data_IF_449185763744
#
_entry.id   IF_449185763744
#
_cell.length_a   1.000
_cell.length_b   1.000
_cell.length_c   1.000
_cell.angle_alpha   90.00
_cell.angle_beta   90.00
_cell.angle_gamma   90.00
#
_symmetry.space_group_name_H-M   'P 1'
#
loop_
_entity.id
_entity.type
_entity.pdbx_description
1 polymer ?
#
# COMPACT_ATOMS: atom_id res chain seq x y z
N UNK A 1 -12.35 4.21 14.27
CA UNK A 1 -11.45 3.16 14.59
C UNK A 1 -9.87 3.33 15.26
N UNK A 2 -10.01 2.45 16.14
CA UNK A 2 -8.89 2.62 16.85
C UNK A 2 -8.45 1.19 17.61
N UNK A 3 -6.84 0.97 17.97
CA UNK A 3 -6.43 -0.33 18.43
C UNK A 3 -7.01 -0.75 19.68
N UNK A 4 -7.74 -1.83 20.53
CA UNK A 4 -8.43 -1.82 21.22
C UNK A 4 -7.60 -2.90 22.17
N UNK A 5 -6.97 -4.10 21.50
CA UNK A 5 -6.28 -5.57 22.32
C UNK A 5 -5.12 -5.61 21.15
N UNK A 6 -4.08 -6.12 21.95
CA UNK A 6 -2.89 -6.31 21.21
C UNK A 6 -2.63 -7.54 22.31
N UNK A 7 -2.37 -9.16 21.56
CA UNK A 7 -2.12 -10.10 22.06
C UNK A 7 -1.13 -10.87 21.43
N UNK A 8 -0.07 -11.47 22.45
CA UNK A 8 1.46 -11.87 22.01
C UNK A 8 1.34 -13.10 23.04
N UNK A 9 1.93 -14.48 22.26
CA UNK A 9 2.33 -15.62 22.93
C UNK A 9 3.38 -15.89 22.11
N UNK A 10 4.47 -16.09 22.73
CA UNK A 10 5.57 -16.69 22.14
C UNK A 10 6.60 -15.55 21.23
N UNK A 11 6.34 -14.60 21.26
CA UNK A 11 6.73 -13.26 20.49
C UNK A 11 7.63 -12.76 21.02
N UNK A 12 9.17 -13.24 20.60
CA UNK A 12 10.80 -12.91 21.11
C UNK A 12 10.66 -12.85 22.28
N UNK A 13 10.71 -11.68 23.26
CA UNK A 13 10.83 -11.79 24.62
C UNK A 13 9.31 -12.15 25.28
N UNK A 14 8.33 -12.28 24.85
CA UNK A 14 7.06 -12.61 25.63
C UNK A 14 6.76 -14.22 25.33
N UNK A 15 7.41 -14.39 26.63
CA UNK A 15 7.45 -16.19 26.44
C UNK A 15 5.62 -16.62 27.02
N UNK A 16 4.94 -15.97 27.97
CA UNK A 16 3.80 -16.37 28.07
C UNK A 16 2.39 -15.06 27.58
N UNK A 17 1.41 -15.50 27.61
CA UNK A 17 0.39 -15.50 26.73
C UNK A 17 0.11 -13.78 27.40
N UNK A 18 0.54 -12.43 26.72
CA UNK A 18 0.20 -11.45 26.72
C UNK A 18 -0.70 -9.99 26.48
N UNK A 19 -1.49 -9.99 27.05
CA UNK A 19 -2.24 -9.09 26.40
C UNK A 19 -2.49 -7.90 26.92
N UNK A 20 -2.41 -6.34 26.18
CA UNK A 20 -2.16 -5.31 25.91
C UNK A 20 -3.82 -4.90 25.42
N UNK A 21 -4.39 -4.16 26.80
CA UNK A 21 -5.63 -3.43 26.07
C UNK A 21 -5.40 -1.75 25.72
N UNK A 22 -5.97 -1.30 25.00
CA UNK A 22 -5.37 0.24 24.50
C UNK A 22 -7.06 0.87 24.84
N UNK A 23 -6.73 1.89 25.46
CA UNK A 23 -7.81 3.40 25.49
C UNK A 23 -7.51 3.87 24.14
N UNK A 24 -8.68 4.97 23.77
CA UNK A 24 -9.08 6.18 22.98
C UNK A 24 -8.24 6.91 23.44
N UNK A 25 -7.07 7.18 23.22
CA UNK A 25 -5.91 8.62 23.53
C UNK A 25 -4.57 8.35 23.50
N UNK A 26 -3.84 8.23 24.46
CA UNK A 26 -2.77 8.06 24.21
C UNK A 26 -2.05 7.09 25.12
N UNK A 27 -1.61 5.70 24.72
CA UNK A 27 -0.75 5.15 25.45
C UNK A 27 0.61 4.95 25.75
N UNK A 28 1.30 4.80 26.84
CA UNK A 28 2.62 4.75 27.05
C UNK A 28 3.43 3.50 27.30
N UNK A 29 4.10 2.78 26.97
CA UNK A 29 4.41 1.36 27.14
C UNK A 29 6.09 1.65 27.79
N UNK A 30 6.23 2.06 29.24
CA UNK A 30 7.46 2.16 29.79
C UNK A 30 8.53 1.43 30.23
N UNK A 31 9.61 0.88 30.62
CA UNK A 31 10.17 -0.50 31.04
C UNK A 31 11.50 -0.11 31.15
N UNK A 32 12.58 -0.68 31.63
CA UNK A 32 13.91 -0.56 31.97
C UNK A 32 14.42 -1.24 30.75
N UNK A 33 15.34 -1.51 29.63
CA UNK A 33 16.31 -1.47 29.02
C UNK A 33 16.39 -3.22 29.14
N UNK A 34 16.04 -3.63 27.47
CA UNK A 34 16.19 -4.44 27.34
C UNK A 34 14.71 -5.80 27.82
N UNK A 35 14.15 -5.14 28.57
CA UNK A 35 12.33 -5.27 28.85
C UNK A 35 11.43 -5.91 28.06
N UNK A 36 11.95 -5.47 26.80
CA UNK A 36 10.96 -6.22 25.42
C UNK A 36 10.00 -4.88 25.24
N UNK A 37 9.56 -3.74 25.37
CA UNK A 37 9.27 -2.31 24.96
C UNK A 37 9.46 -2.37 23.56
N UNK A 38 10.11 -1.90 22.97
CA UNK A 38 10.39 -2.07 21.52
C UNK A 38 9.87 -3.42 20.90
N UNK A 39 9.63 -4.54 21.19
CA UNK A 39 9.37 -5.22 20.81
C UNK A 39 7.57 -5.71 20.66
N UNK A 40 7.05 -4.66 21.41
CA UNK A 40 5.89 -4.53 21.58
C UNK A 40 5.59 -3.54 20.09
N UNK A 41 6.30 -3.18 19.62
CA UNK A 41 6.31 -2.19 18.27
C UNK A 41 6.44 -3.09 17.34
N UNK A 42 7.38 -3.88 17.19
CA UNK A 42 7.70 -5.06 16.72
C UNK A 42 6.42 -6.08 16.03
N UNK A 43 5.92 -6.34 17.19
CA UNK A 43 5.00 -7.31 16.92
C UNK A 43 3.74 -7.17 15.92
N UNK A 44 3.08 -5.75 16.48
CA UNK A 44 2.65 -4.77 15.83
C UNK A 44 2.60 -4.56 14.50
N UNK A 45 4.35 -4.19 14.27
CA UNK A 45 4.78 -4.39 12.91
C UNK A 45 4.32 -5.59 12.03
N UNK A 46 4.71 -6.61 12.55
CA UNK A 46 4.39 -7.95 12.10
C UNK A 46 3.33 -9.12 12.16
N UNK A 47 2.13 -8.21 12.52
CA UNK A 47 0.89 -8.79 12.39
C UNK A 47 0.00 -8.08 11.54
N UNK A 48 0.46 -7.07 11.06
CA UNK A 48 0.57 -5.74 10.09
C UNK A 48 0.46 -6.25 8.60
N UNK A 49 1.20 -7.70 8.58
CA UNK A 49 2.27 -8.04 7.26
C UNK A 49 3.53 -7.79 6.65
N UNK A 50 3.77 -7.01 7.76
CA UNK A 50 5.95 -7.18 7.70
C UNK A 50 6.59 -8.49 7.57
N UNK A 51 7.15 -8.56 5.83
CA UNK A 51 7.96 -9.15 5.81
C UNK A 51 9.14 -9.24 6.14
N UNK A 52 9.75 -8.13 5.98
CA UNK A 52 11.41 -7.92 6.31
C UNK A 52 12.09 -7.89 7.39
N UNK A 53 12.62 -9.47 7.55
CA UNK A 53 13.48 -9.53 9.28
C UNK A 53 13.60 -8.56 9.63
N UNK A 54 14.92 -7.87 8.66
CA UNK A 54 15.39 -6.27 8.85
C UNK A 54 14.71 -5.51 9.70
N UNK A 55 13.84 -5.71 8.93
CA UNK A 55 12.61 -3.86 9.57
C UNK A 55 12.40 -5.01 11.39
N UNK A 56 12.02 -6.20 11.38
CA UNK A 56 12.14 -6.66 12.12
C UNK A 56 12.66 -7.20 13.07
N UNK A 57 14.03 -6.49 12.86
CA UNK A 57 15.31 -6.72 14.17
C UNK A 57 15.53 -7.95 13.98
N UNK A 58 15.17 -9.49 13.17
CA UNK A 58 15.64 -10.36 13.08
C UNK A 58 16.67 -10.77 12.16
N UNK A 59 17.22 -11.57 11.96
CA UNK A 59 17.77 -12.63 10.46
C UNK A 59 17.09 -13.71 9.96
N UNK A 60 16.35 -14.35 10.78
CA UNK A 60 15.77 -15.53 10.46
C UNK A 60 14.04 -15.47 10.86
N UNK A 61 12.97 -15.73 10.31
CA UNK A 61 11.55 -16.48 10.16
C UNK A 61 11.35 -16.59 11.96
N UNK A 62 12.68 -17.56 11.95
CA UNK A 62 12.53 -18.65 13.85
C UNK A 62 13.11 -17.41 14.87
N UNK A 63 13.96 -16.45 14.31
CA UNK A 63 14.14 -15.68 15.30
C UNK A 63 12.67 -14.73 15.89
N UNK A 64 11.63 -14.91 15.57
CA UNK A 64 10.17 -14.31 15.92
C UNK A 64 9.83 -15.12 17.11
N UNK A 65 10.27 -16.22 17.10
CA UNK A 65 9.30 -17.04 18.54
C UNK A 65 11.12 -16.74 19.64
N UNK A 66 10.02 -17.31 20.72
CA UNK A 66 11.18 -17.02 21.98
C UNK A 66 12.10 -18.44 21.62
N UNK A 67 13.43 -18.01 22.03
CA UNK A 67 14.28 -18.94 22.21
C UNK A 67 14.70 -19.60 23.19
N UNK A 68 13.84 -19.20 24.31
CA UNK A 68 14.15 -19.61 25.45
C UNK A 68 14.79 -18.46 26.79
N UNK A 69 15.18 -18.62 27.81
CA UNK A 69 15.50 -17.51 28.84
C UNK A 69 14.62 -17.67 29.76
N UNK A 70 15.41 -16.98 30.99
CA UNK A 70 15.17 -17.04 32.39
C UNK A 70 14.24 -17.71 32.92
N UNK A 71 14.81 -18.92 33.03
CA UNK A 71 14.36 -20.48 33.31
C UNK A 71 12.97 -20.89 32.70
N UNK A 72 12.58 -20.61 31.58
CA UNK A 72 11.97 -20.75 30.45
C UNK A 72 12.36 -21.66 29.10
N UNK A 73 11.70 -22.83 28.71
CA UNK A 73 12.36 -23.08 27.45
C UNK A 73 11.88 -22.65 26.37
N UNK A 74 12.56 -23.14 25.32
CA UNK A 74 12.09 -22.48 23.51
C UNK A 74 10.26 -22.98 23.53
N UNK A 75 9.90 -22.07 22.70
CA UNK A 75 8.81 -22.14 22.18
C UNK A 75 8.79 -22.99 20.97
N UNK A 76 7.71 -23.62 19.96
CA UNK A 76 7.91 -23.87 18.73
C UNK A 76 6.81 -23.14 18.08
N UNK A 77 5.60 -22.31 18.35
CA UNK A 77 5.27 -21.14 17.91
C UNK A 77 5.26 -19.78 18.36
N UNK A 78 4.88 -18.78 17.25
CA UNK A 78 4.89 -17.20 17.79
C UNK A 78 3.28 -16.92 17.60
N UNK A 79 2.33 -15.91 17.99
CA UNK A 79 1.32 -15.72 17.98
C UNK A 79 1.25 -14.46 18.46
N UNK A 80 0.72 -13.33 17.37
CA UNK A 80 0.08 -12.19 17.98
C UNK A 80 -1.01 -11.85 16.99
N UNK A 81 -1.91 -11.15 17.89
CA UNK A 81 -3.28 -11.11 17.78
C UNK A 81 -3.50 -9.64 17.87
N UNK A 82 -4.32 -8.73 16.43
CA UNK A 82 -4.06 -7.08 16.90
C UNK A 82 -5.82 -7.26 16.57
N UNK A 83 -6.53 -6.37 17.49
CA UNK A 83 -7.90 -6.39 17.43
C UNK A 83 -8.21 -4.91 17.45
N UNK A 84 -8.56 -4.25 16.28
CA UNK A 84 -9.90 -2.75 15.62
C UNK A 84 -10.61 -2.83 16.01
N UNK A 85 -11.18 -1.54 16.47
CA UNK A 85 -12.42 -1.16 16.05
C UNK A 85 -13.13 -1.33 15.22
N UNK A 86 -14.21 -1.66 14.54
CA UNK A 86 -14.43 -1.20 13.52
C UNK A 86 -15.92 -0.56 13.61
N UNK A 87 -16.51 0.05 14.97
CA UNK A 87 -17.24 0.54 15.35
C UNK A 87 -17.96 1.99 13.71
N UNK A 88 -17.17 2.54 13.56
CA UNK A 88 -17.32 3.52 12.62
C UNK A 88 -17.33 2.94 10.81
N UNK A 89 -17.18 1.47 10.79
CA UNK A 89 -17.38 1.11 9.34
C UNK A 89 -16.37 1.37 8.52
N UNK A 90 -15.40 1.54 8.78
CA UNK A 90 -13.96 1.82 8.16
C UNK A 90 -13.85 0.99 7.35
N UNK A 91 -13.74 -0.32 7.61
CA UNK A 91 -13.77 -1.83 6.94
C UNK A 91 -15.01 -1.76 6.42
N UNK A 92 -15.52 -2.46 5.32
CA UNK A 92 -16.48 -2.95 5.09
C UNK A 92 -16.61 -4.25 5.43
N UNK A 93 -16.81 -4.83 6.74
CA UNK A 93 -17.03 -6.01 7.44
C UNK A 93 -18.45 -5.51 8.37
N UNK A 94 -18.89 -6.78 8.00
CA UNK A 94 -20.13 -7.04 8.77
C UNK A 94 -20.10 -7.10 10.76
N UNK A 95 -18.67 -6.92 11.01
CA UNK A 95 -18.57 -7.25 12.62
C UNK A 95 -17.64 -5.93 12.90
N UNK A 96 -18.06 -5.46 14.33
CA UNK A 96 -17.73 -4.46 15.18
C UNK A 96 -16.33 -4.39 15.22
N UNK A 97 -16.01 -5.54 15.20
CA UNK A 97 -14.32 -5.76 15.55
C UNK A 97 -13.81 -6.89 14.53
N UNK A 98 -12.15 -6.39 14.27
CA UNK A 98 -11.65 -7.17 13.20
C UNK A 98 -10.31 -7.61 13.95
N UNK A 99 -10.41 -8.79 14.33
CA UNK A 99 -8.89 -9.50 14.57
C UNK A 99 -8.09 -10.02 13.60
N UNK A 100 -7.40 -9.62 13.97
CA UNK A 100 -6.00 -9.80 12.72
C UNK A 100 -5.03 -10.67 13.47
N UNK A 101 -4.57 -12.37 13.31
CA UNK A 101 -3.90 -13.13 14.20
C UNK A 101 -2.98 -13.27 12.73
N UNK A 102 -1.37 -13.29 12.95
CA UNK A 102 -0.29 -14.24 12.72
C UNK A 102 0.23 -14.70 13.75
N UNK A 103 0.62 -16.13 12.95
CA UNK A 103 1.23 -16.84 13.75
C UNK A 103 2.50 -17.58 12.96
N UNK A 104 3.71 -17.83 13.58
CA UNK A 104 4.74 -18.41 12.91
C UNK A 104 5.29 -19.66 13.52
N UNK A 105 5.38 -20.92 12.74
CA UNK A 105 6.16 -21.86 13.47
C UNK A 105 7.57 -22.49 13.62
N UNK A 106 8.19 -22.89 13.76
CA UNK A 106 10.22 -23.58 13.59
C UNK A 106 9.64 -24.51 12.55
N UNK A 107 9.10 -25.01 11.69
CA UNK A 107 8.56 -25.34 10.67
C UNK A 107 8.96 -24.99 9.47
N UNK A 108 9.06 -23.16 9.97
CA UNK A 108 8.53 -22.61 8.89
C UNK A 108 7.19 -22.05 8.18
N UNK A 109 6.41 -22.81 8.69
CA UNK A 109 5.26 -22.50 8.08
C UNK A 109 4.31 -20.96 8.87
N UNK A 110 3.82 -20.17 8.01
CA UNK A 110 3.19 -19.35 8.62
C UNK A 110 1.65 -19.23 8.13
N UNK A 111 0.81 -18.54 9.28
CA UNK A 111 -0.72 -18.86 8.86
C UNK A 111 -0.82 -17.16 9.80
N UNK A 112 -2.27 -16.84 8.63
CA UNK A 112 -2.95 -15.24 8.75
C UNK A 112 -4.35 -15.73 9.10
N UNK A 113 -5.10 -15.08 10.03
CA UNK A 113 -6.27 -15.33 10.43
C UNK A 113 -6.74 -13.80 10.36
N UNK A 114 -7.68 -14.08 9.93
CA UNK A 114 -9.12 -12.58 10.44
C UNK A 114 -10.09 -13.08 10.92
N UNK A 115 -10.41 -12.55 12.08
CA UNK A 115 -11.49 -13.01 12.95
C UNK A 115 -11.43 -14.42 12.97
N UNK A 116 -10.90 -15.20 13.29
CA UNK A 116 -10.10 -16.79 13.49
C UNK A 116 -10.03 -17.45 12.47
N UNK A 117 -10.94 -16.82 10.80
CA UNK A 117 -10.89 -17.54 9.37
C UNK A 117 -9.07 -17.35 9.00
N UNK A 118 -8.79 -18.83 8.23
CA UNK A 118 -8.16 -18.71 8.04
C UNK A 118 -8.07 -18.29 6.49
N UNK A 119 -6.56 -17.54 6.30
CA UNK A 119 -6.80 -16.34 5.19
C UNK A 119 -5.22 -16.25 4.69
N UNK A 120 -5.11 -15.29 3.44
CA UNK A 120 -3.63 -15.48 2.95
C UNK A 120 -3.43 -13.99 3.60
N UNK A 121 -2.09 -13.84 3.34
CA UNK A 121 -1.02 -12.50 3.54
C UNK A 121 -1.70 -11.83 2.40
N UNK A 122 -2.09 -12.04 1.78
CA UNK A 122 -2.43 -11.02 0.56
C UNK A 122 -4.60 -10.31 0.59
N UNK A 123 -4.82 -11.28 1.59
CA UNK A 123 -6.14 -11.20 1.71
C UNK A 123 -6.09 -9.91 2.94
N UNK A 124 -5.04 -10.05 3.71
CA UNK A 124 -4.41 -9.11 5.16
C UNK A 124 -4.08 -7.69 4.42
N UNK A 125 -3.29 -7.66 3.48
CA UNK A 125 -2.82 -6.71 2.99
C UNK A 125 -3.85 -6.04 2.35
N UNK A 126 -4.51 -6.21 1.59
CA UNK A 126 -5.71 -5.69 0.91
C UNK A 126 -7.26 -5.29 1.74
N UNK A 127 -7.06 -5.57 2.83
CA UNK A 127 -7.76 -4.85 3.88
C UNK A 127 -7.39 -4.27 4.54
N UNK A 128 -6.32 -4.50 5.30
CA UNK A 128 -5.60 -3.07 5.45
C UNK A 128 -5.08 -1.87 4.52
N UNK A 129 -4.84 -1.97 3.41
CA UNK A 129 -4.68 -1.16 2.16
C UNK A 129 -6.38 -0.69 2.06
N UNK A 130 -7.32 -1.32 2.20
CA UNK A 130 -9.02 -0.80 2.55
C UNK A 130 -9.03 0.74 3.52
N UNK A 131 -8.37 0.14 4.44
CA UNK A 131 -8.57 0.56 5.55
C UNK A 131 -7.10 1.92 5.42
N UNK A 132 -6.72 2.05 4.34
CA UNK A 132 -5.44 3.20 4.98
C UNK A 132 -4.41 3.15 5.30
N UNK A 133 -4.19 1.61 5.94
CA UNK A 133 -3.29 1.07 7.37
C UNK A 133 -2.28 0.24 6.32
N UNK A 134 -1.71 1.02 5.29
CA UNK A 134 -0.74 -0.18 4.54
C UNK A 134 0.87 -0.58 5.58
N UNK A 135 1.33 -1.14 4.55
CA UNK A 135 3.17 -1.66 5.26
C UNK A 135 3.55 -0.30 5.56
N UNK A 136 3.56 0.64 4.70
CA UNK A 136 4.31 1.57 4.83
C UNK A 136 3.95 3.20 5.44
N UNK A 137 2.72 2.56 5.92
CA UNK A 137 1.71 3.58 6.77
C UNK A 137 2.39 4.10 7.87
N UNK A 138 2.37 5.51 8.46
CA UNK A 138 3.12 5.77 9.34
C UNK A 138 2.76 5.37 10.68
N UNK A 139 1.72 4.35 10.94
CA UNK A 139 1.20 3.72 11.95
C UNK A 139 2.38 3.07 13.24
N UNK A 140 3.38 2.72 12.35
CA UNK A 140 4.42 1.96 13.39
C UNK A 140 5.70 2.73 13.20
N UNK A 141 5.96 4.00 13.88
CA UNK A 141 7.40 4.16 13.85
C UNK A 141 8.42 4.13 14.44
N UNK A 142 9.62 3.47 13.83
CA UNK A 142 10.46 2.43 14.66
C UNK A 142 11.44 3.79 15.37
N UNK A 143 12.71 3.44 15.75
CA UNK A 143 13.76 4.10 16.22
C UNK A 143 14.67 4.35 14.78
N UNK A 144 15.23 5.51 14.55
CA UNK A 144 16.07 5.68 13.39
C UNK A 144 15.05 6.02 12.01
N UNK A 145 14.22 5.91 12.34
CA UNK A 145 13.29 5.97 10.99
C UNK A 145 13.26 7.97 10.73
N UNK A 146 13.05 8.62 11.72
CA UNK A 146 13.76 9.84 11.23
C UNK A 146 14.91 10.17 10.85
N UNK A 147 15.61 9.58 11.73
CA UNK A 147 17.17 10.19 10.73
C UNK A 147 16.85 9.37 9.38
N UNK A 148 16.22 8.08 9.38
CA UNK A 148 16.41 7.86 7.99
C UNK A 148 15.92 8.93 6.83
N UNK A 149 14.64 9.23 7.77
CA UNK A 149 13.89 9.91 6.44
C UNK A 149 14.34 11.49 6.28
N UNK A 150 15.57 12.14 7.21
CA UNK A 150 15.95 13.12 6.58
C UNK A 150 16.83 12.74 5.60
N UNK A 151 17.83 11.44 6.08
CA UNK A 151 18.77 10.84 4.94
C UNK A 151 18.57 10.41 3.60
N UNK A 152 17.08 10.44 3.29
CA UNK A 152 16.51 9.83 2.09
C UNK A 152 16.28 10.63 0.76
N UNK A 153 17.12 10.09 -0.17
CA UNK A 153 17.06 10.73 -1.71
C UNK A 153 15.35 11.41 -2.23
N UNK A 154 15.77 12.17 -3.19
CA UNK A 154 14.68 12.98 -3.26
C UNK A 154 13.31 11.82 -3.77
N UNK A 155 13.83 11.00 -4.66
CA UNK A 155 12.54 9.68 -5.31
C UNK A 155 12.40 9.20 -4.03
N UNK A 156 12.88 8.64 -3.07
CA UNK A 156 12.13 7.50 -1.47
C UNK A 156 11.56 8.82 -1.02
N UNK A 157 12.11 9.88 -0.67
CA UNK A 157 11.25 10.80 0.02
C UNK A 157 9.88 11.32 -0.80
N UNK A 158 9.68 11.63 -1.86
CA UNK A 158 8.72 11.97 -3.00
C UNK A 158 7.50 10.69 -2.40
N UNK A 159 8.13 9.32 -2.79
CA UNK A 159 7.35 8.30 -2.09
C UNK A 159 6.37 8.53 -1.14
N UNK A 160 7.14 8.62 0.09
CA UNK A 160 6.41 9.43 1.68
C UNK A 160 5.37 10.67 1.25
N UNK A 161 5.40 11.76 0.41
CA UNK A 161 4.45 12.56 0.32
C UNK A 161 3.37 12.14 -0.39
N UNK A 162 3.28 11.19 -1.34
CA UNK A 162 2.42 10.58 -2.38
C UNK A 162 1.53 9.69 -1.77
N UNK A 163 2.05 8.72 -0.62
CA UNK A 163 1.63 8.35 0.62
C UNK A 163 0.10 8.97 1.12
N UNK A 164 1.12 9.87 1.74
CA UNK A 164 0.58 10.68 2.44
C UNK A 164 -0.68 11.33 1.74
N UNK A 165 -0.64 11.76 1.12
CA UNK A 165 -1.71 12.68 -0.40
C UNK A 165 -2.65 11.31 -0.39
N UNK A 166 -2.47 10.45 -0.37
CA UNK A 166 -3.43 9.06 -0.75
C UNK A 166 -3.47 9.15 -2.01
N UNK A 167 -2.60 9.08 -3.06
CA UNK A 167 -2.59 9.04 -4.22
C UNK A 167 -2.43 7.59 -5.37
N UNK A 168 -1.66 7.09 -4.12
CA UNK A 168 -0.95 5.44 -4.71
C UNK A 168 -2.64 4.55 -5.44
N UNK A 169 -3.40 4.70 -4.93
CA UNK A 169 -5.03 3.92 -5.79
C UNK A 169 -5.16 4.42 -6.73
N UNK A 170 -4.92 5.87 -6.99
CA UNK A 170 -4.75 6.41 -8.92
C UNK A 170 -3.58 6.06 -9.21
N UNK A 171 -2.48 5.77 -8.74
CA UNK A 171 -0.93 5.60 -9.82
C UNK A 171 -1.16 4.16 -9.96
N UNK A 172 -1.65 3.15 -9.17
CA UNK A 172 -1.73 1.89 -9.55
C UNK A 172 -3.07 1.65 -10.76
N UNK A 173 -4.26 2.62 -10.44
CA UNK A 173 -5.11 2.35 -11.71
C UNK A 173 -4.75 2.99 -13.09
N UNK A 174 -3.74 3.67 -13.09
CA UNK A 174 -3.33 4.26 -13.74
C UNK A 174 -1.77 3.59 -14.71
N UNK A 175 -1.19 2.41 -14.11
CA UNK A 175 -0.63 2.27 -14.55
C UNK A 175 -0.79 0.54 -14.82
N UNK A 176 -1.96 -0.08 -14.18
CA UNK A 176 -3.19 -1.42 -14.75
C UNK A 176 -3.77 -0.93 -16.19
N UNK A 177 -3.95 0.47 -16.42
CA UNK A 177 -4.90 0.68 -17.72
C UNK A 177 -3.34 0.69 -18.68
N UNK A 178 -2.65 1.23 -18.40
CA UNK A 178 -1.41 1.41 -18.85
C UNK A 178 -0.60 0.19 -19.32
N UNK A 179 -0.94 -0.99 -19.03
CA UNK A 179 -0.60 -2.38 -19.10
C UNK A 179 -1.59 -2.84 -19.88
N UNK A 180 -3.07 -2.62 -19.39
CA UNK A 180 -4.22 -2.96 -20.66
C UNK A 180 -3.93 -2.45 -22.11
N UNK A 181 -3.28 -1.31 -22.04
CA UNK A 181 -3.02 -0.64 -23.11
C UNK A 181 -2.27 -1.12 -23.93
N UNK A 182 -0.73 -1.23 -23.38
CA UNK A 182 0.35 -2.63 -23.86
C UNK A 182 0.06 -3.62 -24.36
N UNK A 183 -0.76 -4.39 -23.71
CA UNK A 183 -1.39 -6.22 -24.24
C UNK A 183 -2.28 -5.94 -24.87
N UNK A 184 -3.37 -4.57 -25.16
CA UNK A 184 -4.24 -4.67 -26.73
C UNK A 184 -3.85 -3.69 -27.97
N UNK A 185 -2.94 -3.32 -27.71
CA UNK A 185 -1.77 -2.85 -28.62
C UNK A 185 -0.95 -4.18 -29.29
N UNK A 186 -1.11 -4.96 -30.46
CA UNK A 186 -0.13 -5.69 -30.54
C UNK A 186 0.90 -5.21 -31.42
N UNK A 187 1.79 -5.58 -30.53
CA UNK A 187 3.43 -5.25 -31.20
C UNK A 187 3.93 -5.80 -32.45
N UNK A 188 2.73 -6.26 -33.62
CA UNK A 188 3.59 -6.48 -34.76
C UNK A 188 2.35 -5.10 -35.77
N UNK A 189 3.77 -4.80 -35.73
CA UNK A 189 3.86 -3.79 -36.80
C UNK A 189 4.95 -2.80 -37.33
N UNK A 190 6.47 -2.93 -37.89
CA UNK A 190 7.13 -2.33 -38.32
C UNK A 190 6.64 -1.27 -39.63
N UNK A 191 4.96 -1.12 -39.59
CA UNK A 191 4.75 -0.03 -40.71
C UNK A 191 4.38 0.80 -39.84
N UNK A 192 5.14 1.44 -40.31
CA UNK A 192 5.61 3.14 -40.37
C UNK A 192 4.12 4.13 -40.10
N UNK A 193 4.28 4.69 -38.57
CA UNK A 193 3.60 5.80 -38.48
C UNK A 193 2.85 7.00 -39.81
N UNK A 194 3.37 6.53 -41.32
CA UNK A 194 3.34 7.05 -41.98
C UNK A 194 2.06 6.42 -43.09
N UNK A 195 1.99 5.46 -42.74
CA UNK A 195 0.46 4.86 -43.63
C UNK A 195 -0.74 5.23 -42.69
N UNK A 196 -0.85 5.24 -41.72
CA UNK A 196 -2.10 5.56 -41.11
C UNK A 196 -2.50 7.09 -41.53
N UNK A 197 -1.76 8.14 -42.47
CA UNK A 197 -2.13 9.43 -42.56
C UNK A 197 -2.86 9.48 -44.50
N UNK A 198 -2.78 8.78 -45.27
CA UNK A 198 -3.06 8.13 -46.24
C UNK A 198 -5.06 8.09 -46.95
N UNK A 199 -5.84 7.38 -45.50
CA UNK A 199 -6.53 7.05 -45.47
C UNK A 199 -7.84 7.66 -45.10
N UNK A 200 -7.61 9.05 -44.64
CA UNK A 200 -8.45 10.07 -44.54
C UNK A 200 -8.53 11.07 -45.31
N UNK A 201 -7.77 11.34 -46.13
CA UNK A 201 -7.89 12.20 -47.52
C UNK A 201 -9.37 11.76 -49.04
N UNK A 202 -9.64 10.74 -48.52
CA UNK A 202 -10.04 10.29 -49.87
C UNK A 202 -11.63 10.25 -48.71
N UNK A 203 -12.92 10.67 -48.52
CA UNK A 203 -14.20 10.24 -48.10
C UNK A 203 -14.87 9.07 -48.78
N UNK A 204 -14.61 8.26 -48.17
CA UNK A 204 -15.73 6.59 -47.89
C UNK A 204 -16.36 6.69 -46.87
N UNK A 205 -17.58 6.48 -46.75
CA UNK A 205 -18.41 6.05 -45.72
C UNK A 205 -18.69 5.00 -45.05
N UNK A 206 -17.98 5.15 -43.79
CA UNK A 206 -17.79 3.82 -42.78
C UNK A 206 -19.03 4.38 -42.09
N UNK A 207 -19.83 3.18 -42.45
CA UNK A 207 -21.46 2.93 -41.31
C UNK A 207 -20.81 1.77 -40.54
N UNK A 208 -21.74 1.91 -39.18
CA UNK A 208 -21.50 1.45 -38.44
C UNK A 208 -20.93 2.07 -36.74
N UNK A 209 -21.70 2.89 -36.26
CA UNK A 209 -22.01 3.07 -34.74
C UNK A 209 -21.19 3.90 -33.83
N UNK A 210 -19.50 3.70 -34.06
CA UNK A 210 -19.09 3.89 -33.07
C UNK A 210 -18.08 5.23 -33.00
N UNK A 211 -18.55 6.10 -34.37
CA UNK A 211 -17.63 7.43 -34.57
C UNK A 211 -18.90 8.60 -34.20
N UNK A 212 -19.63 8.47 -33.23
CA UNK A 212 -20.48 9.19 -33.16
C UNK A 212 -20.25 10.05 -31.71
N UNK A 213 -19.82 9.03 -30.97
CA UNK A 213 -18.99 8.96 -29.16
C UNK A 213 -17.86 9.79 -29.05
N UNK A 214 -17.17 9.94 -30.41
CA UNK A 214 -15.72 10.47 -30.19
C UNK A 214 -15.80 12.15 -30.66
N UNK A 215 -17.38 12.61 -31.70
CA UNK A 215 -17.25 13.76 -31.94
C UNK A 215 -18.27 14.37 -30.87
N UNK A 216 -19.02 14.09 -29.80
CA UNK A 216 -19.39 14.88 -28.61
C UNK A 216 -18.72 14.88 -27.75
N UNK A 217 -17.44 14.33 -27.60
CA UNK A 217 -16.19 14.74 -26.37
C UNK A 217 -15.39 15.48 -27.05
N UNK A 218 -15.09 15.64 -28.29
CA UNK A 218 -14.43 16.57 -29.15
C UNK A 218 -15.16 18.01 -29.28
N UNK A 219 -16.34 18.20 -29.30
CA UNK A 219 -17.27 19.23 -29.71
C UNK A 219 -16.97 20.22 -27.98
N UNK A 220 -17.03 18.98 -27.22
CA UNK A 220 -17.35 20.00 -26.01
C UNK A 220 -15.50 21.10 -25.42
N UNK A 221 -14.76 20.11 -25.89
CA UNK A 221 -13.32 20.66 -25.72
C UNK A 221 -12.70 21.61 -27.20
N UNK A 222 -14.00 22.40 -27.53
CA UNK A 222 -13.10 22.76 -28.55
C UNK A 222 -13.78 24.72 -28.80
N UNK A 223 -14.69 24.68 -27.65
CA UNK A 223 -15.58 26.10 -27.88
C UNK A 223 -14.99 27.29 -26.93
N UNK A 224 -13.95 27.38 -26.10
CA UNK A 224 -13.16 28.32 -26.16
C UNK A 224 -12.14 28.27 -26.03
N UNK A 225 -11.50 29.48 -26.51
CA UNK A 225 -9.76 30.21 -26.81
C UNK A 225 -8.99 29.53 -27.91
N UNK A 226 -9.29 29.69 -29.37
CA UNK A 226 -8.28 29.45 -30.49
C UNK A 226 -8.98 30.86 -31.21
N UNK A 227 -8.52 32.17 -31.27
CA UNK A 227 -8.06 32.89 -31.93
C UNK A 227 -7.31 33.62 -31.05
N UNK A 228 -6.00 33.68 -31.66
CA UNK A 228 -5.17 34.36 -31.51
C UNK A 228 -3.77 33.47 -31.57
N UNK A 229 -2.60 33.89 -32.24
CA UNK A 229 -1.42 33.45 -32.60
C UNK A 229 -1.71 32.17 -33.38
N UNK A 230 -1.33 32.87 -34.71
CA UNK A 230 -0.69 32.25 -35.99
C UNK A 230 0.76 31.81 -36.11
N UNK A 231 1.16 30.31 -36.47
CA UNK A 231 2.30 29.65 -36.72
C UNK A 231 2.88 29.66 -35.43
N UNK A 232 3.22 28.46 -35.62
CA UNK A 232 5.02 27.86 -35.43
C UNK A 232 4.70 26.41 -35.14
N UNK A 233 5.22 25.85 -35.98
CA UNK A 233 5.63 24.17 -36.37
C UNK A 233 6.51 24.05 -35.04
N UNK A 234 5.84 23.30 -33.86
CA UNK A 234 6.65 21.93 -33.35
C UNK A 234 6.19 21.32 -31.79
N UNK A 235 5.74 20.37 -31.67
CA UNK A 235 4.85 19.66 -30.71
C UNK A 235 5.65 19.21 -29.48
N UNK A 236 7.13 19.67 -28.98
CA UNK A 236 7.83 19.50 -28.16
C UNK A 236 8.55 20.40 -26.96
N UNK A 237 7.47 21.83 -27.20
CA UNK A 237 7.50 23.13 -26.25
C UNK A 237 6.32 22.61 -25.72
N UNK A 238 5.38 21.81 -25.11
CA UNK A 238 3.82 22.16 -24.63
C UNK A 238 3.79 21.60 -23.32
N UNK A 239 4.94 20.55 -23.12
CA UNK A 239 5.03 19.96 -21.65
C UNK A 239 5.56 20.98 -20.84
N UNK A 240 5.80 21.97 -20.74
CA UNK A 240 6.72 23.31 -20.29
C UNK A 240 6.11 24.39 -19.51
N UNK A 241 4.57 24.05 -19.76
CA UNK A 241 3.81 25.01 -19.34
C UNK A 241 2.50 25.05 -18.56
N UNK A 242 2.18 23.85 -17.87
CA UNK A 242 1.58 23.77 -16.81
C UNK A 242 1.60 23.51 -15.52
N UNK A 243 2.71 23.38 -14.80
CA UNK A 243 3.50 23.20 -13.60
C UNK A 243 3.61 24.50 -12.70
N UNK A 244 2.69 25.44 -13.14
CA UNK A 244 3.12 26.72 -12.35
C UNK A 244 1.52 27.59 -12.03
N UNK A 245 0.30 26.96 -12.21
CA UNK A 245 -0.84 27.28 -11.57
C UNK A 245 -1.53 26.13 -10.84
N UNK A 246 -0.55 26.02 -9.60
CA UNK A 246 -1.43 24.90 -8.18
C UNK A 246 -0.39 25.28 -7.53
N UNK A 247 -0.11 26.22 -6.84
CA UNK A 247 0.28 26.71 -5.79
C UNK A 247 -0.44 27.63 -5.44
#
# INVERSE_FOLDING_TARGET
MYLKRLEMLGFKSFASRTVLEFSSGITAVVGPNGAGKSNVADSMRWVLGEQSMRQLRGKKSEDIIFAGGYGKSSLGMAEVSLTLDNCTGWVSSPYSEICITRRTFRSGENEYLINKQKVRLKDVLLLLAQARIGHDSYTVVGQGLIDAALSLRAEERRGLFEDAAGIRPFQVQRADAENRLRHAVPLNSGSSLASYRKSCSHGMLCNGGVCTQLKNVLSMLNRNKYKRYGGWSNPCKLLKCKLTHYV
#
